data_IF_689410111224
#
_entry.id   IF_689410111224
#
_cell.length_a   1.000
_cell.length_b   1.000
_cell.length_c   1.000
_cell.angle_alpha   90.00
_cell.angle_beta   90.00
_cell.angle_gamma   90.00
#
_symmetry.space_group_name_H-M   'P 1'
#
loop_
_entity.id
_entity.type
_entity.pdbx_description
1 polymer ?
#
# COMPACT_ATOMS: atom_id res chain seq x y z
N UNK A 1 6.03 -23.95 -5.06
CA UNK A 1 5.44 -23.15 -6.20
C UNK A 1 5.55 -21.85 -5.73
N UNK A 2 6.51 -20.44 -6.26
CA UNK A 2 6.45 -19.76 -5.44
C UNK A 2 5.25 -18.52 -6.02
N UNK A 3 4.91 -17.58 -5.12
CA UNK A 3 3.98 -16.79 -4.99
C UNK A 3 4.27 -15.97 -6.72
N UNK A 4 4.71 -15.85 -7.80
CA UNK A 4 5.16 -15.23 -8.52
C UNK A 4 4.58 -16.27 -9.47
N UNK A 5 4.59 -17.83 -9.58
CA UNK A 5 3.80 -18.60 -10.85
C UNK A 5 2.34 -18.71 -10.52
N UNK A 6 2.03 -18.05 -10.27
CA UNK A 6 0.34 -17.82 -10.16
C UNK A 6 -0.62 -16.57 -10.84
N UNK A 7 0.28 -15.92 -11.32
CA UNK A 7 0.01 -14.81 -12.00
C UNK A 7 -1.02 -14.68 -13.14
N UNK A 8 -2.04 -14.42 -13.40
CA UNK A 8 -2.60 -13.88 -14.37
C UNK A 8 -2.03 -12.67 -15.35
N UNK A 9 -1.19 -12.48 -16.02
CA UNK A 9 -1.16 -11.26 -16.87
C UNK A 9 -2.38 -11.20 -17.97
N UNK A 10 -3.50 -10.18 -18.06
CA UNK A 10 -4.29 -9.61 -18.94
C UNK A 10 -3.91 -8.74 -19.48
N UNK A 11 -3.57 -8.90 -20.75
CA UNK A 11 -3.10 -7.96 -21.65
C UNK A 11 -4.29 -7.29 -22.47
N UNK A 12 -4.19 -5.69 -22.93
CA UNK A 12 -4.78 -5.16 -23.39
C UNK A 12 -4.74 -5.11 -24.93
N UNK A 13 -5.43 -4.59 -26.05
CA UNK A 13 -5.30 -4.22 -27.38
C UNK A 13 -4.07 -3.97 -27.94
N UNK A 14 -2.81 -3.48 -27.11
CA UNK A 14 -1.52 -3.32 -27.33
C UNK A 14 -0.61 -4.26 -26.93
N UNK A 15 -1.16 -4.99 -26.51
CA UNK A 15 -0.43 -5.85 -25.86
C UNK A 15 0.17 -6.06 -24.64
N UNK A 16 0.37 -4.83 -24.17
CA UNK A 16 0.80 -4.07 -22.82
C UNK A 16 -0.28 -5.27 -21.79
N UNK A 17 0.40 -5.11 -20.55
CA UNK A 17 -0.17 -5.50 -19.33
C UNK A 17 -1.46 -4.36 -18.66
N UNK A 18 -2.70 -5.07 -19.43
CA UNK A 18 -3.82 -4.16 -18.69
C UNK A 18 -3.82 -4.32 -17.58
N UNK A 19 -3.93 -5.60 -16.75
CA UNK A 19 -4.17 -6.00 -15.14
C UNK A 19 -3.66 -6.93 -15.05
N UNK A 20 -3.40 -7.49 -13.82
CA UNK A 20 -2.75 -8.60 -12.78
C UNK A 20 -3.98 -9.16 -11.80
N UNK A 21 -3.84 -10.88 -12.60
CA UNK A 21 -4.78 -11.54 -11.09
C UNK A 21 -4.01 -12.22 -10.35
N UNK A 22 -3.70 -11.96 -9.24
CA UNK A 22 -3.10 -12.85 -8.30
C UNK A 22 -3.72 -13.77 -7.77
N UNK A 23 -3.93 -15.26 -7.70
CA UNK A 23 -4.78 -16.21 -6.37
C UNK A 23 -3.58 -16.79 -5.46
N UNK A 24 -4.37 -16.55 -4.28
CA UNK A 24 -3.21 -17.06 -3.32
C UNK A 24 -4.58 -18.48 -2.73
N UNK A 25 -3.49 -19.59 -2.98
CA UNK A 25 -3.84 -20.80 -2.40
C UNK A 25 -2.88 -21.12 -0.63
N UNK A 26 -3.27 -21.97 -0.08
CA UNK A 26 -2.64 -22.55 0.70
C UNK A 26 -1.32 -23.18 0.84
N UNK A 27 -0.69 -23.51 -0.58
CA UNK A 27 0.92 -23.75 -0.81
C UNK A 27 1.57 -22.56 -1.02
N UNK A 28 1.04 -21.24 -1.04
CA UNK A 28 1.81 -20.21 -0.94
C UNK A 28 2.12 -19.61 0.44
N UNK A 29 1.27 -20.11 1.93
CA UNK A 29 1.33 -19.35 2.93
C UNK A 29 2.46 -19.70 3.36
N UNK A 30 3.45 -20.27 3.66
CA UNK A 30 4.80 -20.47 4.15
C UNK A 30 5.65 -19.12 3.57
N UNK A 31 5.78 -19.11 2.02
CA UNK A 31 6.21 -17.87 1.60
C UNK A 31 5.39 -15.76 1.97
N UNK A 32 4.11 -16.56 2.08
CA UNK A 32 3.34 -15.20 2.49
C UNK A 32 3.86 -15.13 3.74
N UNK A 33 3.86 -16.36 4.93
CA UNK A 33 4.09 -15.64 6.19
C UNK A 33 5.78 -15.27 6.33
N UNK A 34 6.48 -15.66 5.77
CA UNK A 34 7.79 -15.15 5.58
C UNK A 34 8.07 -13.59 5.14
N UNK A 35 7.03 -13.73 3.95
CA UNK A 35 7.48 -12.29 3.45
C UNK A 35 6.98 -11.28 4.43
N UNK A 36 5.43 -11.42 5.14
CA UNK A 36 5.04 -10.71 6.60
C UNK A 36 5.82 -10.67 7.61
N UNK A 37 6.64 -11.45 7.91
CA UNK A 37 7.93 -11.62 9.01
C UNK A 37 8.88 -10.40 8.80
N UNK A 38 9.35 -10.54 7.04
CA UNK A 38 10.53 -9.73 7.23
C UNK A 38 10.07 -8.76 6.35
N UNK A 39 8.81 -8.20 6.00
CA UNK A 39 8.43 -6.82 5.56
C UNK A 39 7.66 -6.05 6.63
N UNK A 40 7.01 -6.40 7.73
CA UNK A 40 5.54 -6.23 8.39
C UNK A 40 6.34 -4.91 8.88
N UNK A 41 7.42 -4.53 9.81
CA UNK A 41 8.01 -3.37 10.15
C UNK A 41 7.82 -2.21 9.45
N UNK A 42 8.60 -2.00 8.68
CA UNK A 42 9.01 -1.26 7.40
C UNK A 42 7.33 -1.03 6.64
N UNK A 43 6.81 -1.69 6.44
CA UNK A 43 5.07 -1.40 5.69
C UNK A 43 4.50 -0.69 6.59
N UNK A 44 4.44 -1.12 8.32
CA UNK A 44 3.95 -0.55 9.20
C UNK A 44 4.51 1.11 9.38
N UNK A 45 5.98 1.12 9.91
CA UNK A 45 6.61 2.27 10.09
C UNK A 45 7.34 3.31 9.16
N UNK A 46 7.99 2.37 8.05
CA UNK A 46 8.91 3.13 7.26
C UNK A 46 10.43 2.71 7.80
N UNK A 47 11.18 3.05 6.30
CA UNK A 47 12.65 2.63 7.30
C UNK A 47 13.31 3.55 7.79
N UNK A 48 13.07 4.93 7.31
CA UNK A 48 13.64 5.98 8.34
C UNK A 48 13.03 5.71 9.71
N UNK A 49 12.09 5.99 9.94
CA UNK A 49 11.50 5.84 11.26
C UNK A 49 12.26 4.58 12.34
N UNK A 50 12.56 3.43 11.75
CA UNK A 50 13.29 2.16 12.02
C UNK A 50 14.89 2.58 12.40
N UNK A 51 15.15 3.02 11.43
CA UNK A 51 16.50 3.61 11.69
C UNK A 51 17.50 4.31 12.63
N UNK A 52 15.73 5.12 12.91
CA UNK A 52 16.18 6.19 14.25
C UNK A 52 15.55 5.66 15.58
N UNK A 53 14.63 4.69 15.86
CA UNK A 53 14.46 4.34 16.84
C UNK A 53 14.07 3.00 16.71
N UNK A 54 15.40 2.15 16.29
CA UNK A 54 14.94 0.44 16.01
C UNK A 54 14.55 -0.87 17.08
N UNK A 55 14.50 -0.14 18.45
CA UNK A 55 13.60 -0.64 19.55
C UNK A 55 12.62 -0.38 19.71
N UNK A 56 11.98 0.76 19.27
CA UNK A 56 10.47 1.17 19.26
C UNK A 56 9.76 0.45 17.75
N UNK A 57 10.32 0.35 16.55
CA UNK A 57 9.66 -0.11 15.79
C UNK A 57 10.16 -1.16 15.35
N UNK A 58 9.20 -2.09 15.83
CA UNK A 58 10.14 -3.77 15.78
C UNK A 58 9.09 -4.22 15.20
N UNK A 59 9.29 -5.45 14.71
CA UNK A 59 8.23 -6.44 14.23
C UNK A 59 7.26 -6.79 15.22
N UNK A 60 7.33 -7.29 16.53
CA UNK A 60 6.90 -7.60 17.35
C UNK A 60 6.14 -6.38 17.80
N UNK A 61 6.15 -5.20 17.89
CA UNK A 61 5.53 -3.90 17.82
C UNK A 61 4.69 -3.63 16.89
N UNK A 62 4.60 -3.70 15.65
CA UNK A 62 3.34 -4.04 14.71
C UNK A 62 2.55 -4.79 14.56
N UNK A 63 3.16 -6.20 15.16
CA UNK A 63 2.54 -7.20 15.29
C UNK A 63 1.22 -6.83 15.90
N UNK A 64 1.49 -6.35 17.91
CA UNK A 64 0.90 -5.76 18.67
C UNK A 64 0.15 -4.77 18.20
N UNK A 65 0.33 -3.60 17.26
CA UNK A 65 -0.52 -2.71 16.27
C UNK A 65 -1.72 -3.27 16.20
N UNK A 66 -1.16 -4.02 14.70
CA UNK A 66 -2.30 -4.99 13.80
C UNK A 66 -3.60 -5.28 15.11
N UNK A 67 -2.75 -6.56 15.99
CA UNK A 67 -3.69 -6.97 16.47
C UNK A 67 -4.60 -6.18 17.15
N UNK A 68 -4.26 -5.26 17.79
CA UNK A 68 -4.60 -4.29 18.79
C UNK A 68 -5.75 -3.72 17.66
N UNK A 69 -6.05 -3.10 16.41
CA UNK A 69 -6.78 -2.62 15.51
C UNK A 69 -7.61 -3.42 14.90
N UNK A 70 -7.86 -4.50 14.71
CA UNK A 70 -8.25 -5.61 14.60
C UNK A 70 -9.01 -6.09 15.67
N UNK A 71 -8.68 -6.23 16.70
CA UNK A 71 -10.08 -6.44 17.88
C UNK A 71 -10.84 -5.04 17.92
N UNK A 72 -10.49 -3.91 17.54
CA UNK A 72 -11.55 -2.65 17.77
C UNK A 72 -11.96 -2.49 16.50
N UNK A 73 -11.96 -3.26 15.86
CA UNK A 73 -12.48 -2.79 14.55
C UNK A 73 -14.31 -3.60 14.28
N UNK A 74 -14.67 -3.15 13.37
CA UNK A 74 -15.65 -3.69 12.85
C UNK A 74 -15.06 -4.51 11.39
N UNK A 75 -15.63 -5.51 10.77
CA UNK A 75 -14.99 -6.60 9.76
C UNK A 75 -14.72 -5.94 8.38
N UNK A 76 -15.67 -4.89 7.89
CA UNK A 76 -15.17 -3.91 6.92
C UNK A 76 -13.63 -3.22 6.91
N UNK A 77 -13.76 -2.97 8.47
CA UNK A 77 -12.28 -1.77 8.51
C UNK A 77 -10.88 -3.14 8.82
N UNK A 78 -11.68 -4.25 9.48
CA UNK A 78 -10.75 -5.35 8.97
C UNK A 78 -10.42 -5.87 7.89
N UNK A 79 -11.09 -5.86 6.83
CA UNK A 79 -11.04 -6.53 5.43
C UNK A 79 -9.85 -5.15 4.89
N UNK A 80 -10.25 -3.87 5.33
CA UNK A 80 -9.53 -2.86 4.82
C UNK A 80 -7.88 -2.87 5.11
N UNK A 81 -7.59 -2.73 6.37
CA UNK A 81 -6.43 -2.93 7.28
C UNK A 81 -5.86 -3.99 6.61
N UNK A 82 -6.34 -5.04 6.45
CA UNK A 82 -5.47 -6.24 5.90
C UNK A 82 -5.04 -6.67 4.65
N UNK A 83 -6.24 -5.93 3.31
CA UNK A 83 -6.29 -5.64 2.35
C UNK A 83 -5.02 -4.82 1.64
N UNK A 84 -5.32 -3.78 2.73
CA UNK A 84 -3.65 -2.55 2.57
C UNK A 84 -2.56 -3.58 2.78
N UNK A 85 -2.83 -3.98 4.07
CA UNK A 85 -0.66 -4.60 4.05
C UNK A 85 -0.43 -5.75 3.09
N UNK A 86 -1.14 -6.83 2.39
CA UNK A 86 -1.21 -7.61 1.52
C UNK A 86 -0.61 -6.95 0.59
N UNK A 87 -1.54 -5.34 -0.26
CA UNK A 87 -1.15 -5.01 -1.05
C UNK A 87 0.43 -4.09 -1.10
N UNK A 88 0.93 -3.83 0.17
CA UNK A 88 2.02 -3.42 0.15
C UNK A 88 3.07 -4.29 -0.03
N UNK A 89 2.73 -5.90 0.53
CA UNK A 89 3.83 -6.73 0.17
C UNK A 89 4.06 -6.88 -0.89
N UNK A 90 2.70 -7.30 -2.03
CA UNK A 90 2.77 -8.70 -2.83
C UNK A 90 3.20 -7.43 -3.66
N UNK A 91 2.29 -6.13 -4.03
CA UNK A 91 2.32 -5.46 -4.92
C UNK A 91 3.93 -5.32 -5.46
N UNK A 92 4.97 -4.52 -5.10
CA UNK A 92 6.11 -4.19 -5.10
C UNK A 92 7.05 -5.26 -6.47
N UNK A 93 6.12 -6.65 -5.93
CA UNK A 93 6.93 -7.65 -7.15
C UNK A 93 6.41 -7.88 -8.04
N UNK A 94 5.04 -7.60 -8.69
CA UNK A 94 4.43 -7.63 -9.76
C UNK A 94 4.45 -6.48 -10.94
N UNK A 95 5.04 -5.09 -10.05
CA UNK A 95 4.97 -4.09 -10.63
C UNK A 95 6.01 -3.84 -11.80
N UNK A 96 5.65 -3.71 -12.93
CA UNK A 96 6.36 -3.43 -14.20
C UNK A 96 7.94 -2.53 -13.87
N UNK A 97 8.27 -1.66 -12.83
CA UNK A 97 9.02 -1.27 -12.36
C UNK A 97 9.50 -1.37 -11.17
N UNK A 98 10.81 -0.47 -10.92
CA UNK A 98 11.35 -0.58 -9.57
C UNK A 98 10.31 0.28 -8.75
N UNK A 99 9.37 -0.59 -7.56
CA UNK A 99 8.50 0.03 -6.50
C UNK A 99 9.37 0.28 -5.56
N UNK A 100 9.60 1.20 -4.82
CA UNK A 100 10.07 1.65 -3.52
C UNK A 100 8.83 1.67 -3.23
N UNK A 101 8.59 1.16 -1.77
CA UNK A 101 6.78 1.86 -1.29
C UNK A 101 7.61 3.31 -0.26
N UNK A 102 6.79 4.19 -0.35
CA UNK A 102 6.65 5.64 0.26
C UNK A 102 5.05 5.37 1.28
N UNK A 103 4.66 5.20 0.77
CA UNK A 103 3.21 4.95 1.67
C UNK A 103 3.38 4.33 3.13
N UNK A 104 3.10 4.08 4.68
CA UNK A 104 3.01 3.56 5.54
C UNK A 104 1.63 3.37 6.21
N UNK A 105 1.53 2.36 6.97
CA UNK A 105 0.31 1.15 7.26
C UNK A 105 -0.31 2.69 8.39
N UNK A 106 1.09 2.77 9.45
CA UNK A 106 0.56 3.66 10.26
C UNK A 106 0.97 5.09 10.43
N UNK A 107 0.66 5.66 10.33
CA UNK A 107 0.67 7.48 10.85
C UNK A 107 1.97 7.39 12.17
N UNK A 108 2.72 8.01 12.25
CA UNK A 108 3.73 8.15 13.06
C UNK A 108 3.34 9.03 14.18
N UNK A 109 2.98 10.12 13.54
CA UNK A 109 2.80 11.66 14.54
C UNK A 109 0.84 11.89 14.77
N UNK A 110 0.28 11.35 13.87
CA UNK A 110 -1.41 11.56 14.18
C UNK A 110 -2.08 10.65 13.27
N UNK A 111 -2.99 9.68 14.49
CA UNK A 111 -3.41 8.01 14.43
C UNK A 111 -4.98 8.69 13.30
N UNK A 112 -4.89 10.46 13.52
CA UNK A 112 -6.36 10.95 12.63
C UNK A 112 -6.59 11.14 11.31
N UNK A 113 -5.27 11.48 11.13
CA UNK A 113 -5.16 11.69 9.80
C UNK A 113 -4.03 10.59 8.97
N UNK A 114 -4.81 9.75 7.83
CA UNK A 114 -4.36 9.14 7.15
C UNK A 114 -3.53 9.89 6.14
N UNK A 115 -1.95 9.66 6.12
CA UNK A 115 -1.04 9.89 5.22
C UNK A 115 -1.26 9.54 3.85
N UNK A 116 -1.26 10.21 2.86
CA UNK A 116 -1.62 9.76 1.62
C UNK A 116 -2.97 8.88 1.33
N UNK A 117 -2.29 8.30 -0.02
CA UNK A 117 -3.28 7.24 -0.95
C UNK A 117 -3.26 5.69 0.30
N UNK A 118 -3.59 4.76 -0.02
CA UNK A 118 -3.81 3.45 0.47
C UNK A 118 -2.16 3.25 0.01
N UNK A 119 -1.80 2.95 -1.01
CA UNK A 119 -0.59 2.42 -1.89
C UNK A 119 0.12 4.24 -2.49
N UNK A 120 1.42 4.24 -1.91
CA UNK A 120 2.30 5.56 -2.62
C UNK A 120 3.54 4.70 -3.22
N UNK A 121 3.83 4.45 -4.49
CA UNK A 121 5.07 3.64 -4.72
C UNK A 121 6.44 4.96 -5.37
N UNK A 122 7.47 5.02 -5.30
CA UNK A 122 8.42 5.67 -5.84
C UNK A 122 9.26 4.83 -7.40
N UNK A 123 8.94 4.96 -8.17
CA UNK A 123 9.90 4.73 -9.60
C UNK A 123 11.16 5.25 -9.37
N UNK A 124 12.13 5.00 -9.17
CA UNK A 124 13.54 5.28 -9.76
C UNK A 124 13.84 5.52 -10.80
N UNK A 125 13.48 4.54 -11.29
CA UNK A 125 14.12 4.60 -12.96
C UNK A 125 13.75 5.95 -14.00
N UNK A 126 12.24 6.39 -13.51
CA UNK A 126 11.39 7.13 -14.25
C UNK A 126 11.10 8.43 -13.45
N UNK A 127 11.88 8.68 -12.21
CA UNK A 127 11.47 9.47 -11.16
C UNK A 127 10.02 10.18 -10.72
N UNK A 128 9.00 8.66 -10.93
CA UNK A 128 7.48 9.37 -10.50
C UNK A 128 6.76 8.96 -9.44
N UNK A 129 5.71 9.33 -9.31
CA UNK A 129 5.13 8.90 -7.94
C UNK A 129 3.98 7.88 -8.30
N UNK A 130 3.95 6.98 -7.98
CA UNK A 130 2.71 6.13 -8.56
C UNK A 130 1.48 6.16 -7.07
N UNK A 131 -0.07 6.32 -7.22
CA UNK A 131 -0.86 6.32 -6.53
C UNK A 131 -1.67 4.88 -6.42
N UNK A 132 -1.59 4.30 -5.49
CA UNK A 132 -2.76 3.03 -5.43
C UNK A 132 -3.81 3.25 -4.86
N UNK A 133 -4.95 2.61 -4.68
CA UNK A 133 -6.38 2.39 -3.89
C UNK A 133 -6.13 1.20 -4.11
N UNK A 134 -7.08 0.69 -2.61
CA UNK A 134 -7.08 -0.74 -2.49
C UNK A 134 -9.02 -0.71 -1.63
N UNK A 135 -9.07 -1.62 -2.49
CA UNK A 135 -10.61 -1.67 -1.81
C UNK A 135 -10.95 -3.75 -1.63
N UNK A 136 -11.06 -3.71 -0.75
CA UNK A 136 -11.81 -5.04 -0.26
C UNK A 136 -12.88 -5.41 0.30
N UNK A 137 -12.98 -6.57 0.25
CA UNK A 137 -14.30 -6.91 0.62
C UNK A 137 -14.81 -8.63 0.38
N UNK A 138 -15.54 -9.36 1.21
CA UNK A 138 -15.64 -11.08 1.34
C UNK A 138 -16.57 -11.01 -0.24
N UNK A 139 -16.19 -12.29 -1.23
CA UNK A 139 -16.99 -12.77 -2.25
C UNK A 139 -18.61 -12.60 -2.24
N UNK A 140 -18.90 -12.75 -1.01
CA UNK A 140 -20.42 -12.88 -1.12
C UNK A 140 -21.22 -11.65 -0.36
N UNK A 141 -20.20 -10.32 0.07
CA UNK A 141 -21.22 -8.96 0.27
C UNK A 141 -20.73 -8.02 -0.52
N UNK A 142 -19.36 -8.61 -1.50
CA UNK A 142 -19.03 -7.32 -1.90
C UNK A 142 -18.90 -7.70 -3.65
N UNK A 143 -19.29 -7.19 -4.72
CA UNK A 143 -18.89 -7.54 -6.10
C UNK A 143 -17.65 -6.61 -6.41
N UNK A 144 -17.02 -7.81 -7.13
CA UNK A 144 -15.17 -7.56 -7.25
C UNK A 144 -15.14 -6.33 -8.34
N UNK A 145 -16.13 -6.29 -9.22
CA UNK A 145 -16.51 -4.76 -10.00
C UNK A 145 -17.14 -3.77 -9.29
N UNK A 146 -18.04 -3.59 -8.42
CA UNK A 146 -18.11 -2.60 -7.65
C UNK A 146 -16.77 -2.11 -6.87
N UNK A 147 -16.06 -3.07 -6.81
CA UNK A 147 -14.75 -3.09 -5.94
C UNK A 147 -13.66 -2.11 -6.62
N UNK A 148 -13.50 -2.79 -7.38
CA UNK A 148 -12.84 -1.74 -8.52
C UNK A 148 -13.18 -0.53 -9.08
N UNK A 149 -14.49 -0.40 -9.08
CA UNK A 149 -14.96 1.04 -9.56
C UNK A 149 -15.02 1.90 -8.76
N UNK A 150 -15.17 1.28 -7.21
CA UNK A 150 -14.91 2.20 -5.94
C UNK A 150 -13.46 2.71 -6.19
N UNK A 151 -12.83 2.24 -6.21
CA UNK A 151 -10.73 2.62 -6.58
C UNK A 151 -10.64 2.96 -7.76
N UNK A 152 -11.22 3.19 -8.54
CA UNK A 152 -11.52 4.18 -9.83
C UNK A 152 -12.01 5.48 -9.45
N UNK A 153 -12.91 5.29 -9.06
CA UNK A 153 -13.79 6.49 -8.36
C UNK A 153 -12.79 7.58 -7.97
N UNK A 154 -12.23 6.61 -6.40
CA UNK A 154 -11.48 7.40 -5.41
C UNK A 154 -10.17 7.89 -6.07
N UNK A 155 -9.26 7.21 -6.84
CA UNK A 155 -8.47 7.38 -7.67
C UNK A 155 -8.67 8.73 -8.68
N UNK A 156 -10.12 8.86 -9.29
CA UNK A 156 -10.41 9.69 -10.14
C UNK A 156 -10.90 11.14 -9.13
N UNK A 157 -11.45 11.13 -8.41
CA UNK A 157 -11.85 12.03 -7.35
C UNK A 157 -10.80 13.03 -6.63
N UNK A 158 -9.68 12.08 -6.41
CA UNK A 158 -8.63 12.85 -5.69
C UNK A 158 -7.76 13.56 -7.06
N UNK A 159 -7.76 12.89 -8.24
CA UNK A 159 -6.55 13.69 -8.95
C UNK A 159 -7.51 14.55 -10.23
N UNK A 160 -8.82 14.84 -9.91
CA UNK A 160 -9.58 15.58 -10.54
C UNK A 160 -9.82 17.23 -9.20
N UNK A 161 -9.26 16.89 -8.44
CA UNK A 161 -9.29 18.00 -6.79
C UNK A 161 -8.00 17.91 -6.38
N UNK A 162 -7.35 17.57 -7.06
CA UNK A 162 -5.46 17.84 -6.00
C UNK A 162 -4.93 19.09 -6.06
N UNK A 163 -5.62 20.32 -7.26
CA UNK A 163 -5.20 21.21 -6.95
C UNK A 163 -6.26 22.24 -6.14
N UNK A 164 -7.71 21.56 -6.16
CA UNK A 164 -8.63 21.98 -5.76
C UNK A 164 -8.36 22.80 -4.38
N UNK A 165 -8.22 24.30 -4.04
CA UNK A 165 -8.64 25.19 -3.07
C UNK A 165 -9.59 24.61 -1.84
N UNK A 166 -10.26 23.91 -2.42
CA UNK A 166 -11.85 23.45 -1.76
C UNK A 166 -11.71 22.05 -0.28
N UNK A 167 -10.34 21.56 -1.55
CA UNK A 167 -10.57 20.04 -1.01
C UNK A 167 -8.92 20.27 -0.33
N UNK A 168 -9.41 20.72 0.85
CA UNK A 168 -7.95 20.43 1.82
C UNK A 168 -7.75 18.89 2.01
N UNK A 169 -8.32 17.90 2.12
CA UNK A 169 -7.54 16.93 2.28
C UNK A 169 -6.85 16.57 1.49
N UNK A 170 -7.24 16.29 0.08
CA UNK A 170 -6.65 16.04 -1.41
C UNK A 170 -4.78 16.80 -1.18
N UNK A 171 -5.23 18.13 -0.95
CA UNK A 171 -3.99 18.68 -1.19
C UNK A 171 -2.78 18.06 0.24
N UNK A 172 -3.39 18.21 1.25
CA UNK A 172 -2.57 17.94 2.25
C UNK A 172 -1.79 16.45 1.85
N UNK A 173 -2.44 15.22 1.26
CA UNK A 173 -2.21 14.10 0.76
C UNK A 173 -1.26 14.19 -0.20
N UNK A 174 -1.27 14.86 -0.90
CA UNK A 174 -0.11 15.64 -2.01
C UNK A 174 0.66 15.80 -1.52
N UNK A 175 0.59 16.89 -0.54
CA UNK A 175 2.10 17.38 0.00
C UNK A 175 2.62 15.98 0.79
N UNK A 176 2.04 15.43 1.69
CA UNK A 176 2.61 14.63 2.59
C UNK A 176 3.35 13.64 1.33
N UNK A 177 2.63 13.15 0.72
CA UNK A 177 3.60 11.93 -0.65
C UNK A 177 4.86 12.81 -1.22
N UNK A 178 4.92 13.95 -1.18
CA UNK A 178 6.07 14.89 -1.54
C UNK A 178 7.10 14.96 -0.40
N UNK A 179 6.61 15.32 0.57
CA UNK A 179 7.51 15.40 1.88
C UNK A 179 7.97 14.17 1.25
N UNK A 180 7.57 12.97 1.77
CA UNK A 180 8.12 11.49 1.70
C UNK A 180 9.28 11.30 0.71
N UNK A 181 9.07 11.65 -0.22
CA UNK A 181 10.07 11.36 -1.68
C UNK A 181 10.57 12.47 -1.21
N UNK A 182 10.99 13.73 -1.02
CA UNK A 182 11.67 14.55 -0.45
C UNK A 182 12.76 13.97 0.45
N UNK A 183 12.48 13.24 1.72
CA UNK A 183 13.15 13.33 2.38
C UNK A 183 14.12 11.93 1.97
N UNK A 184 13.42 10.56 0.88
CA UNK A 184 14.37 9.72 0.30
C UNK A 184 15.68 10.32 -0.79
N UNK A 185 14.72 11.50 -1.12
CA UNK A 185 15.78 12.51 -2.16
C UNK A 185 17.28 12.64 -1.41
N UNK A 186 16.86 13.59 0.28
CA UNK A 186 17.80 14.00 1.13
C UNK A 186 18.79 12.62 1.47
N UNK A 187 18.31 11.88 2.01
CA UNK A 187 18.88 10.52 2.49
C UNK A 187 19.89 9.44 1.26
N UNK A 188 19.74 10.23 -0.05
CA UNK A 188 20.48 9.28 -1.50
C UNK A 188 21.78 10.24 -1.94
N UNK A 189 21.91 12.01 -1.12
CA UNK A 189 22.96 12.65 -1.41
C UNK A 189 24.13 12.70 -0.07
N UNK A 190 24.10 11.49 0.86
CA UNK A 190 24.88 10.64 1.56
C UNK A 190 25.51 9.91 1.48
#
# INVERSE_FOLDING_TARGET
>A
MSLSDDILCVKGEYGHVKYRILKIDDHHFEDLKEMIKNQLAEVCYGVEPIAIEPDEYTYHAACRQIHKNLLRYKDEAKYGLIGELLMHILAPNYLDFSAESISRIFALQNQNIKQGFDLNFYDKGCRKIWYGEVKSGLVEKSNRRGLINKAHKGLKNYFDNIMSKKEISTRYRWEAAKAEVAVMFASEKK
#
